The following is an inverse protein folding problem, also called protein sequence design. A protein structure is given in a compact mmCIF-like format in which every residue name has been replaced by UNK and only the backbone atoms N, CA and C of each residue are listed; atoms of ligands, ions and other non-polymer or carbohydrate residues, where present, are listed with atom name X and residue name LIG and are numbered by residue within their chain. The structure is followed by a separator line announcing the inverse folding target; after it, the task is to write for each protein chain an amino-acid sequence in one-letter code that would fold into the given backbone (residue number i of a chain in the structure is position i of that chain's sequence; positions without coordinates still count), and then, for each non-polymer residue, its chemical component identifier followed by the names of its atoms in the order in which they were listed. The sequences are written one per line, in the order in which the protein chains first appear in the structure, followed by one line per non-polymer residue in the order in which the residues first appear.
data_IF_519901798107
#
_entry.id   IF_519901798107
#
_cell.length_a   1.000
_cell.length_b   1.000
_cell.length_c   1.000
_cell.angle_alpha   90.00
_cell.angle_beta   90.00
_cell.angle_gamma   90.00
#
_symmetry.space_group_name_H-M   'P 1'
#
loop_
_entity.id
_entity.type
_entity.pdbx_description
1 polymer ?
#
# COMPACT_ATOMS: atom_id res chain seq x y z
N UNK A 1 -36.04 -12.59 24.16
CA UNK A 1 -35.39 -12.03 22.94
C UNK A 1 -34.33 -12.10 22.22
N UNK A 2 -34.40 -12.67 21.45
CA UNK A 2 -32.93 -13.12 20.35
C UNK A 2 -32.35 -11.83 19.89
N UNK A 3 -31.36 -10.81 20.47
CA UNK A 3 -30.98 -9.92 20.38
C UNK A 3 -29.80 -9.78 19.00
N UNK A 4 -29.94 -11.10 18.15
CA UNK A 4 -28.55 -10.97 17.17
C UNK A 4 -29.62 -11.35 16.15
N UNK A 5 -30.58 -11.95 15.56
CA UNK A 5 -31.11 -11.68 14.50
C UNK A 5 -30.49 -12.86 14.00
N UNK A 6 -30.95 -13.38 12.52
CA UNK A 6 -30.43 -14.26 11.70
C UNK A 6 -28.98 -13.86 10.84
N UNK A 7 -28.40 -14.77 10.98
CA UNK A 7 -26.94 -14.62 9.92
C UNK A 7 -27.01 -16.10 9.24
N UNK A 8 -26.13 -15.27 8.72
CA UNK A 8 -25.48 -16.57 7.30
C UNK A 8 -23.55 -16.43 7.42
N UNK A 9 -22.66 -17.40 7.76
CA UNK A 9 -21.35 -17.54 7.31
C UNK A 9 -21.43 -17.24 5.69
N UNK A 10 -20.22 -17.26 5.35
CA UNK A 10 -20.43 -17.23 3.41
C UNK A 10 -18.61 -17.25 3.95
N UNK A 11 -18.53 -18.30 2.49
CA UNK A 11 -17.05 -18.51 2.40
C UNK A 11 -16.39 -17.20 1.92
N UNK A 12 -14.99 -16.83 2.32
CA UNK A 12 -14.55 -15.78 1.39
C UNK A 12 -14.71 -16.25 -0.08
N UNK A 13 -14.46 -15.38 -1.15
CA UNK A 13 -14.49 -15.63 -2.37
C UNK A 13 -12.47 -16.64 -2.76
N UNK A 14 -12.52 -16.62 -3.81
CA UNK A 14 -11.49 -17.41 -4.28
C UNK A 14 -10.09 -16.24 -4.29
N UNK A 15 -10.04 -15.20 -4.34
CA UNK A 15 -9.32 -14.36 -4.34
C UNK A 15 -8.55 -13.67 -3.27
N UNK A 16 -9.69 -13.74 -1.95
CA UNK A 16 -9.39 -13.91 -0.77
C UNK A 16 -8.76 -14.54 0.03
N UNK A 17 -9.45 -16.07 0.09
CA UNK A 17 -8.16 -17.45 0.18
C UNK A 17 -7.34 -17.21 -0.26
N UNK A 18 -6.69 -16.98 -1.83
CA UNK A 18 -5.36 -16.57 -1.78
C UNK A 18 -4.52 -15.36 -0.97
N UNK A 19 -5.81 -14.60 -0.58
CA UNK A 19 -4.43 -13.32 0.52
C UNK A 19 -4.76 -13.82 1.38
N UNK A 20 -4.97 -15.00 2.37
CA UNK A 20 -4.89 -15.70 3.62
C UNK A 20 -3.74 -16.53 3.40
N UNK A 21 -3.37 -17.36 2.37
CA UNK A 21 -2.35 -17.69 1.90
C UNK A 21 -1.37 -17.23 2.30
N UNK A 22 -1.27 -16.27 1.22
CA UNK A 22 0.23 -15.30 0.94
C UNK A 22 0.51 -14.75 2.06
N UNK A 23 -0.22 -14.12 3.09
CA UNK A 23 -0.40 -13.88 4.10
C UNK A 23 0.18 -14.34 5.70
N UNK A 24 0.03 -15.70 5.27
CA UNK A 24 0.67 -16.74 6.11
C UNK A 24 1.87 -17.49 6.11
N UNK A 25 2.23 -17.53 4.59
CA UNK A 25 3.34 -17.88 5.02
C UNK A 25 4.40 -16.80 4.35
N UNK A 26 3.79 -15.16 4.51
CA UNK A 26 4.41 -14.47 4.63
C UNK A 26 5.10 -13.79 6.16
N UNK A 27 4.46 -14.63 7.18
CA UNK A 27 4.60 -14.50 8.35
C UNK A 27 5.41 -14.92 9.04
N UNK A 28 5.96 -15.97 8.35
CA UNK A 28 6.98 -17.43 8.64
C UNK A 28 8.59 -16.16 8.37
N UNK A 29 8.59 -15.46 7.36
CA UNK A 29 9.80 -14.72 7.26
C UNK A 29 9.86 -13.94 8.67
N UNK A 30 11.22 -14.08 9.21
CA UNK A 30 12.05 -12.91 10.34
C UNK A 30 12.24 -11.47 9.89
N UNK A 31 11.31 -11.15 10.23
CA UNK A 31 11.53 -9.30 9.56
C UNK A 31 11.44 -8.42 10.40
N UNK A 32 12.82 -7.75 10.53
CA UNK A 32 12.62 -6.64 11.39
C UNK A 32 12.00 -4.95 10.38
N UNK A 33 11.31 -4.67 11.38
CA UNK A 33 10.55 -3.54 10.66
C UNK A 33 11.13 -2.42 11.37
N UNK A 34 11.51 -1.41 10.52
CA UNK A 34 12.30 -0.03 10.95
C UNK A 34 11.49 1.05 10.71
N UNK A 35 11.88 1.82 10.90
CA UNK A 35 10.75 3.44 11.31
C UNK A 35 11.99 4.38 10.57
N UNK A 36 11.79 4.85 9.07
CA UNK A 36 12.69 5.97 8.91
C UNK A 36 11.84 7.09 8.75
N UNK A 37 12.65 7.86 8.46
CA UNK A 37 12.17 9.31 8.27
C UNK A 37 13.32 9.99 7.16
N UNK A 38 12.55 10.40 6.00
CA UNK A 38 13.13 11.03 4.70
C UNK A 38 12.66 11.99 4.19
N UNK A 39 13.73 13.22 4.38
CA UNK A 39 13.30 14.16 3.85
C UNK A 39 12.73 14.35 2.13
N UNK A 40 11.42 15.17 1.78
CA UNK A 40 11.06 14.40 0.53
C UNK A 40 10.65 16.40 0.00
N UNK A 41 10.99 17.29 0.49
CA UNK A 41 10.73 18.79 0.35
C UNK A 41 10.98 19.00 -1.06
N UNK A 42 12.30 18.98 -1.70
CA UNK A 42 12.82 19.25 -2.88
C UNK A 42 12.00 18.45 -3.82
N UNK A 43 11.87 16.95 -3.32
CA UNK A 43 10.95 15.64 -4.60
C UNK A 43 9.57 16.27 -4.92
N UNK A 44 8.65 16.44 -3.64
CA UNK A 44 7.91 17.26 -3.65
C UNK A 44 7.33 18.68 -4.53
N UNK A 45 8.14 19.36 -4.17
CA UNK A 45 8.41 20.50 -4.88
C UNK A 45 8.36 20.55 -6.27
N UNK A 46 9.37 19.99 -6.45
CA UNK A 46 9.68 19.21 -8.82
C UNK A 46 8.64 18.60 -8.72
N UNK A 47 8.05 18.03 -8.40
CA UNK A 47 6.62 16.93 -8.80
C UNK A 47 5.24 17.92 -9.08
N UNK A 48 5.64 18.91 -8.17
CA UNK A 48 4.71 19.91 -8.18
C UNK A 48 4.79 21.19 -9.58
N UNK A 49 6.14 21.65 -9.44
CA UNK A 49 6.85 22.31 -10.47
C UNK A 49 6.01 22.33 -12.15
N UNK A 50 6.87 20.36 -11.91
CA UNK A 50 6.44 20.09 -13.66
C UNK A 50 5.14 19.72 -13.99
N UNK A 51 4.19 19.26 -12.87
CA UNK A 51 2.17 20.23 -13.21
C UNK A 51 2.16 21.38 -13.57
N UNK A 52 2.70 22.73 -12.76
CA UNK A 52 2.30 23.65 -12.89
C UNK A 52 3.40 24.52 -14.49
N UNK A 53 4.13 23.65 -14.85
CA UNK A 53 4.97 23.89 -16.36
C UNK A 53 4.63 23.31 -17.20
N UNK A 54 3.89 21.63 -17.03
CA UNK A 54 3.63 20.96 -18.55
C UNK A 54 2.23 20.29 -18.06
N UNK A 55 1.47 20.81 -16.97
CA UNK A 55 0.25 19.88 -16.70
C UNK A 55 0.30 18.20 -17.19
N UNK A 56 1.59 17.56 -16.49
CA UNK A 56 0.87 16.00 -16.10
C UNK A 56 1.43 16.20 -14.78
N UNK A 57 0.69 14.78 -14.61
CA UNK A 57 0.87 14.37 -13.02
C UNK A 57 1.60 13.67 -12.63
N UNK A 58 2.59 13.56 -12.51
CA UNK A 58 3.62 12.65 -11.96
C UNK A 58 3.35 12.20 -10.05
N UNK A 59 3.07 10.45 -10.05
CA UNK A 59 2.88 10.00 -8.57
C UNK A 59 3.40 10.18 -7.97
N UNK A 60 3.89 10.60 -6.78
CA UNK A 60 4.63 10.52 -5.87
C UNK A 60 5.50 9.13 -5.31
N UNK A 61 4.33 8.44 -5.60
CA UNK A 61 4.89 6.63 -5.22
C UNK A 61 4.85 6.21 -6.05
N UNK A 62 5.13 6.06 -7.50
CA UNK A 62 5.96 6.19 -8.65
C UNK A 62 7.59 6.96 -8.38
N UNK A 63 7.18 8.11 -7.95
CA UNK A 63 9.02 8.34 -7.96
C UNK A 63 9.62 8.10 -6.58
N UNK A 64 9.17 7.06 -5.48
CA UNK A 64 9.29 6.76 -4.42
C UNK A 64 9.99 5.24 -4.65
N UNK A 65 8.86 4.45 -5.88
CA UNK A 65 9.49 3.53 -6.48
C UNK A 65 10.61 3.80 -7.38
N UNK A 66 10.76 4.78 -8.21
CA UNK A 66 11.80 5.05 -8.67
C UNK A 66 13.17 4.94 -8.39
N UNK A 67 13.26 5.51 -6.68
CA UNK A 67 14.12 5.96 -5.74
C UNK A 67 14.71 3.92 -4.85
N UNK A 68 13.47 3.48 -4.99
CA UNK A 68 13.80 2.02 -4.79
C UNK A 68 14.69 1.30 -5.45
N UNK A 69 14.30 1.32 -6.66
CA UNK A 69 14.56 0.46 -8.18
C UNK A 69 16.03 0.82 -8.80
N UNK A 70 17.12 2.13 -8.03
CA UNK A 70 17.93 2.26 -8.25
C UNK A 70 19.12 1.53 -7.83
#
# INVERSE_FOLDING_TARGET
MDRIGNYRIKPFTKHRQNIALVIKEGWRKHSVHVFVEVDVTDARKNIREIFEKTGEKYSFTGWICKCVAQ
#
